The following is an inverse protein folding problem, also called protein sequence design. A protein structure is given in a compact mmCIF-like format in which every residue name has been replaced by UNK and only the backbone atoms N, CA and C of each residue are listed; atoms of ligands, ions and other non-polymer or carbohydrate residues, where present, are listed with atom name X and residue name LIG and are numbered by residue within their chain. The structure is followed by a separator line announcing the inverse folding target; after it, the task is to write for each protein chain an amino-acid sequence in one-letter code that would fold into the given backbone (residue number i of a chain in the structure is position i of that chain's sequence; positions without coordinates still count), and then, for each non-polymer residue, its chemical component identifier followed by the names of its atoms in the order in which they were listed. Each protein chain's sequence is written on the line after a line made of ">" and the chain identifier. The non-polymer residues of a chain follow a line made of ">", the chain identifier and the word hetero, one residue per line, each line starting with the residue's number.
data_IF_666386102051
#
_entry.id   IF_666386102051
#
_cell.length_a   1.000
_cell.length_b   1.000
_cell.length_c   1.000
_cell.angle_alpha   90.00
_cell.angle_beta   90.00
_cell.angle_gamma   90.00
#
_symmetry.space_group_name_H-M   'P 1'
#
loop_
_entity.id
_entity.type
_entity.pdbx_description
1 polymer ?
#
# COMPACT_ATOMS: atom_id res chain seq x y z
N UNK A 1 -7.31 4.26 7.93
CA UNK A 1 -6.66 3.22 7.36
C UNK A 1 -5.00 3.73 7.43
N UNK A 2 -3.75 3.18 8.26
CA UNK A 2 -2.86 3.71 8.20
C UNK A 2 -2.25 4.24 6.34
N UNK A 3 -1.62 5.00 6.30
CA UNK A 3 -0.10 5.09 5.26
C UNK A 3 0.37 4.37 5.07
N UNK A 4 1.10 3.46 4.54
CA UNK A 4 1.95 2.99 4.59
C UNK A 4 3.08 3.82 3.36
N UNK A 5 2.85 4.61 2.35
CA UNK A 5 3.78 5.70 1.56
C UNK A 5 2.98 6.44 0.99
N UNK A 6 3.92 7.81 1.09
CA UNK A 6 3.13 8.32 0.14
C UNK A 6 3.89 9.14 -0.81
N UNK A 7 3.81 9.47 -1.91
CA UNK A 7 4.05 9.74 -3.23
C UNK A 7 3.41 10.96 -4.12
N UNK A 8 4.11 12.28 -3.69
CA UNK A 8 4.21 13.13 -3.73
C UNK A 8 4.13 13.41 -5.50
N UNK A 9 5.23 13.45 -5.88
CA UNK A 9 5.86 13.23 -7.37
C UNK A 9 5.15 12.68 -8.05
N UNK A 10 4.49 11.30 -7.75
CA UNK A 10 3.93 10.40 -8.90
C UNK A 10 2.46 10.23 -8.19
N UNK A 11 1.61 11.58 -7.33
CA UNK A 11 0.57 11.66 -7.17
C UNK A 11 -0.18 10.43 -6.75
N UNK A 12 0.39 9.13 -5.71
CA UNK A 12 -0.09 8.05 -4.79
C UNK A 12 0.08 7.68 -3.91
N UNK A 13 -0.96 7.14 -2.98
CA UNK A 13 -0.69 6.77 -1.75
C UNK A 13 -0.92 5.18 -1.60
N UNK A 14 0.19 4.49 -0.44
CA UNK A 14 0.00 2.73 -0.36
C UNK A 14 -0.87 2.93 0.85
N UNK A 15 -1.77 2.52 0.95
CA UNK A 15 -2.70 2.29 2.00
C UNK A 15 -2.72 0.75 2.63
N UNK A 16 -2.54 0.29 3.74
CA UNK A 16 -2.98 -0.51 4.71
C UNK A 16 -4.07 -0.69 5.29
N UNK A 17 -5.27 -1.89 5.10
CA UNK A 17 -6.22 -2.02 6.26
C UNK A 17 -5.63 -2.87 7.51
N UNK A 18 -5.20 -2.68 8.53
CA UNK A 18 -4.62 -3.55 9.55
C UNK A 18 -5.80 -4.26 9.93
N UNK A 19 -6.76 -4.28 10.03
CA UNK A 19 -8.39 -5.05 10.25
C UNK A 19 -8.61 -6.09 9.06
N UNK A 20 -7.77 -6.22 8.23
CA UNK A 20 -8.31 -7.20 6.90
C UNK A 20 -7.09 -8.04 6.96
N UNK A 21 -5.86 -6.81 7.12
CA UNK A 21 -4.43 -8.02 6.49
C UNK A 21 -4.23 -9.24 7.62
N UNK A 22 -4.29 -10.86 7.00
CA UNK A 22 -3.78 -11.91 8.26
C UNK A 22 -2.18 -11.85 8.41
N UNK A 23 -1.28 -10.99 7.57
CA UNK A 23 -0.31 -11.51 7.55
C UNK A 23 0.54 -12.80 6.55
N UNK A 24 0.13 -13.01 5.79
CA UNK A 24 0.57 -13.84 4.72
C UNK A 24 1.53 -13.80 4.10
N UNK A 25 2.72 -12.27 3.78
CA UNK A 25 3.56 -11.60 3.64
C UNK A 25 3.45 -11.94 1.57
N UNK A 26 2.39 -12.25 1.05
CA UNK A 26 2.48 -12.23 -0.26
C UNK A 26 2.89 -10.94 -1.24
N UNK A 27 2.45 -9.94 -0.27
CA UNK A 27 2.65 -8.03 -0.74
C UNK A 27 4.43 -7.68 -0.44
N UNK A 28 5.15 -8.56 0.47
CA UNK A 28 6.65 -8.52 0.49
C UNK A 28 7.37 -9.27 -0.71
N UNK A 29 6.71 -10.63 -0.60
CA UNK A 29 7.49 -11.02 -2.18
C UNK A 29 7.31 -10.51 -2.77
N UNK A 30 5.94 -10.05 -3.54
CA UNK A 30 5.57 -9.70 -5.16
C UNK A 30 6.18 -8.11 -5.12
N UNK A 31 6.71 -7.55 -3.95
CA UNK A 31 6.93 -5.97 -4.44
C UNK A 31 8.78 -6.47 -5.23
N UNK A 32 8.37 -5.64 -6.14
CA UNK A 32 10.26 -5.80 -7.25
C UNK A 32 11.33 -4.95 -6.38
N UNK A 33 10.51 -3.86 -5.80
CA UNK A 33 11.57 -3.05 -4.86
C UNK A 33 11.47 -3.62 -3.85
N UNK A 34 11.47 -3.99 -2.88
CA UNK A 34 11.38 -4.85 -1.87
C UNK A 34 11.33 -3.90 -0.35
N UNK A 35 10.53 -3.27 -0.68
CA UNK A 35 10.04 -1.59 0.68
C UNK A 35 9.47 -2.16 1.55
N UNK A 36 8.77 -3.29 1.34
CA UNK A 36 8.10 -3.78 2.59
C UNK A 36 8.99 -5.11 3.42
N UNK A 37 8.73 -5.02 4.76
CA UNK A 37 9.18 -6.08 5.67
C UNK A 37 7.69 -5.99 6.32
N UNK A 38 8.38 -7.54 7.65
CA UNK A 38 7.47 -7.28 8.22
C UNK A 38 7.53 -7.07 9.51
N UNK A 39 6.06 -6.67 10.33
CA UNK A 39 6.27 -6.19 11.87
C UNK A 39 6.66 -6.61 12.60
N UNK A 40 6.94 -6.33 13.59
CA UNK A 40 7.26 -7.37 15.11
C UNK A 40 6.48 -7.47 15.86
N UNK A 41 5.33 -6.02 15.10
CA UNK A 41 3.94 -6.01 16.23
C UNK A 41 2.79 -6.89 15.78
N UNK A 42 2.28 -7.26 16.40
CA UNK A 42 0.30 -8.03 16.35
C UNK A 42 -0.45 -6.99 16.15
N UNK A 43 -1.26 -7.03 15.41
CA UNK A 43 -2.61 -6.10 14.80
C UNK A 43 -3.67 -7.51 15.79
N UNK A 44 -4.61 -6.50 15.78
CA UNK A 44 -6.16 -7.06 16.25
C UNK A 44 -6.49 -8.82 15.93
N UNK A 45 -6.09 -9.30 14.84
CA UNK A 45 -6.46 -10.66 14.06
C UNK A 45 -4.73 -11.35 14.35
N UNK A 46 -3.96 -10.96 15.72
CA UNK A 46 -2.78 -11.85 15.99
C UNK A 46 -2.25 -11.96 14.80
N UNK A 47 -1.78 -11.40 13.60
CA UNK A 47 -0.98 -11.56 12.32
C UNK A 47 -0.10 -10.16 12.58
N UNK A 48 1.29 -10.66 12.05
CA UNK A 48 2.29 -9.87 11.83
C UNK A 48 2.03 -8.62 10.35
N UNK A 49 1.91 -7.81 10.40
CA UNK A 49 1.34 -6.97 9.20
C UNK A 49 2.66 -6.36 8.55
N UNK A 50 2.64 -6.13 7.18
CA UNK A 50 3.44 -5.10 6.28
C UNK A 50 3.61 -4.04 6.77
N UNK A 51 5.05 -3.88 6.95
CA UNK A 51 5.62 -2.28 7.46
C UNK A 51 6.19 -1.92 6.01
N UNK A 52 6.81 -0.30 6.00
CA UNK A 52 7.78 -0.09 5.28
C UNK A 52 9.24 0.39 5.47
N UNK A 53 9.81 -0.42 4.98
CA UNK A 53 11.45 -0.44 5.44
C UNK A 53 12.24 1.08 6.01
N UNK A 54 12.37 0.96 6.70
CA UNK A 54 13.15 2.43 6.96
C UNK A 54 14.24 3.22 5.85
N UNK A 55 13.70 4.08 5.56
CA UNK A 55 14.04 4.84 4.23
C UNK A 55 13.88 4.17 3.29
N UNK A 56 13.49 3.47 2.62
CA UNK A 56 13.27 2.93 1.23
C UNK A 56 11.60 3.21 1.00
N UNK A 57 11.29 4.05 1.36
CA UNK A 57 9.10 4.69 0.92
C UNK A 57 9.51 5.11 -0.34
N UNK A 58 10.88 6.06 -0.40
CA UNK A 58 11.09 6.77 -1.65
C UNK A 58 11.01 5.69 -3.23
N UNK A 59 10.90 4.33 -3.17
CA UNK A 59 11.54 3.56 -4.05
C UNK A 59 10.07 2.70 -4.30
N UNK A 60 9.20 3.53 -3.39
CA UNK A 60 7.82 3.15 -4.16
C UNK A 60 7.34 3.50 -5.61
N UNK A 61 7.08 2.77 -6.75
CA UNK A 61 6.68 3.50 -7.75
C UNK A 61 5.17 3.09 -8.41
N UNK A 62 4.64 2.84 -7.36
CA UNK A 62 2.91 2.55 -7.58
C UNK A 62 2.50 1.50 -7.66
N UNK A 63 3.46 0.40 -8.64
CA UNK A 63 3.31 -0.66 -9.44
C UNK A 63 1.75 -1.91 -8.98
N UNK A 64 1.25 -1.35 -8.18
CA UNK A 64 -0.06 -2.18 -7.46
C UNK A 64 0.40 -3.72 -7.44
N UNK A 65 1.36 -3.99 -7.42
CA UNK A 65 1.30 -5.91 -7.21
C UNK A 65 1.54 -6.19 -5.97
N UNK A 66 1.73 -5.16 -4.85
CA UNK A 66 1.43 -5.33 -3.88
C UNK A 66 0.05 -5.42 -3.56
N UNK A 67 -1.07 -4.86 -4.63
CA UNK A 67 -2.08 -4.83 -4.24
C UNK A 67 -3.13 -6.27 -4.60
N UNK A 68 -3.08 -6.12 -6.31
CA UNK A 68 -3.37 -7.36 -7.00
C UNK A 68 -2.66 -8.85 -6.49
N UNK A 69 -1.59 -8.97 -5.14
CA UNK A 69 -1.23 -9.96 -4.95
C UNK A 69 -2.05 -9.96 -3.70
N UNK A 70 -2.55 -9.65 -2.80
CA UNK A 70 -3.17 -9.63 -1.51
C UNK A 70 -4.73 -10.31 -1.65
N UNK A 71 -4.73 -11.44 -1.16
CA UNK A 71 -5.80 -12.36 -0.77
C UNK A 71 -6.71 -11.57 -0.65
N UNK A 72 -6.52 -10.88 0.52
CA UNK A 72 -7.43 -10.34 1.39
C UNK A 72 -7.76 -8.97 1.14
N UNK A 73 -7.47 -8.44 0.00
CA UNK A 73 -7.89 -7.21 -0.53
C UNK A 73 -7.38 -6.45 0.62
N UNK A 74 -6.13 -6.38 1.51
CA UNK A 74 -6.15 -5.85 2.31
C UNK A 74 -5.43 -4.80 2.70
N UNK A 75 -4.31 -4.14 1.20
CA UNK A 75 -3.23 -3.05 0.86
C UNK A 75 -4.01 -2.76 -0.53
N UNK A 76 -4.09 -1.50 -0.85
CA UNK A 76 -4.26 -0.18 -1.61
C UNK A 76 -3.53 0.44 -2.36
N UNK A 77 -3.70 1.02 -3.45
CA UNK A 77 -2.78 2.05 -3.94
C UNK A 77 -3.60 2.89 -4.49
N UNK A 78 -3.99 4.34 -3.83
CA UNK A 78 -4.96 5.28 -4.35
C UNK A 78 -4.11 6.09 -5.35
N UNK A 79 -4.71 7.07 -6.31
CA UNK A 79 -4.18 8.19 -7.26
C UNK A 79 -4.80 9.08 -6.30
N UNK A 80 -3.58 9.76 -5.64
CA UNK A 80 -4.78 10.89 -5.80
C UNK A 80 -5.12 12.04 -6.90
N UNK A 81 -6.26 11.86 -7.25
CA UNK A 81 -6.64 12.66 -8.05
C UNK A 81 -6.89 14.16 -8.02
N UNK A 82 -5.83 15.10 -9.24
CA UNK A 82 -5.96 16.04 -9.34
C UNK A 82 -7.23 16.27 -9.63
N UNK A 83 -7.61 17.73 -8.95
CA UNK A 83 -9.23 18.21 -8.82
C UNK A 83 -10.19 18.17 -9.99
N UNK A 84 -8.70 18.30 -11.11
CA UNK A 84 -9.67 18.61 -12.51
C UNK A 84 -9.97 17.63 -13.45
N UNK A 85 -10.36 16.27 -12.74
CA UNK A 85 -11.22 15.49 -13.06
C UNK A 85 -12.67 15.46 -13.26
N UNK A 86 -13.40 16.11 -12.63
CA UNK A 86 -14.58 16.28 -12.33
C UNK A 86 -15.51 17.39 -13.41
N UNK A 87 -14.81 18.06 -13.97
CA UNK A 87 -15.09 18.49 -14.94
C UNK A 87 -15.56 18.29 -16.39
N UNK A 88 -14.88 17.18 -16.60
CA UNK A 88 -15.02 16.41 -17.95
C UNK A 88 -16.31 15.18 -17.84
N UNK A 89 -16.79 15.12 -16.80
CA UNK A 89 -17.82 14.25 -17.04
C UNK A 89 -19.57 14.97 -17.02
N UNK A 90 -19.90 16.17 -17.04
CA UNK A 90 -20.63 17.19 -17.41
C UNK A 90 -20.99 17.85 -18.45
N UNK A 91 -20.46 17.26 -19.58
CA UNK A 91 -20.55 17.52 -21.11
C UNK A 91 -21.38 16.32 -22.22
#
# INVERSE_FOLDING_TARGET
>A
MPKLVENKEKNFVLFLNKQRCGGCNSCITVCPTGILEQSDELNMRLAYIPIVKEGKAQYCTGCRRCELGCPDWAIYVLDEENENSAEMAKT
#
